data_IF_816437152208
#
_entry.id   IF_816437152208
#
_cell.length_a   1.000
_cell.length_b   1.000
_cell.length_c   1.000
_cell.angle_alpha   90.00
_cell.angle_beta   90.00
_cell.angle_gamma   90.00
#
_symmetry.space_group_name_H-M   'P 1'
#
loop_
_entity.id
_entity.type
_entity.pdbx_description
1 polymer ?
#
# COMPACT_ATOMS: atom_id res chain seq x y z
N UNK A 1 -41.10 25.69 -15.96
CA UNK A 1 -41.06 24.11 -14.83
C UNK A 1 -40.13 23.47 -15.81
N UNK A 2 -38.99 23.10 -15.34
CA UNK A 2 -37.79 21.84 -15.55
C UNK A 2 -37.12 22.14 -16.05
N UNK A 3 -35.97 22.55 -14.72
CA UNK A 3 -34.59 22.68 -14.93
C UNK A 3 -34.12 22.62 -13.30
N UNK A 4 -32.64 21.04 -13.39
CA UNK A 4 -31.67 21.50 -12.10
C UNK A 4 -32.06 20.25 -11.53
N UNK A 5 -32.27 18.85 -11.80
CA UNK A 5 -32.05 17.83 -11.14
C UNK A 5 -30.76 16.99 -11.80
N UNK A 6 -30.14 17.53 -12.85
CA UNK A 6 -28.86 16.86 -12.75
C UNK A 6 -27.35 16.88 -12.79
N UNK A 7 -27.38 18.00 -11.72
CA UNK A 7 -25.86 18.36 -11.18
C UNK A 7 -25.44 17.87 -10.17
N UNK A 8 -26.00 17.35 -9.00
CA UNK A 8 -25.58 16.52 -8.22
C UNK A 8 -24.90 15.48 -7.71
N UNK A 9 -24.73 14.71 -8.54
CA UNK A 9 -24.05 13.28 -9.11
C UNK A 9 -23.33 13.45 -9.71
N UNK A 10 -22.43 14.25 -10.19
CA UNK A 10 -21.03 14.04 -10.43
C UNK A 10 -19.69 14.53 -10.08
N UNK A 11 -20.39 15.33 -8.37
CA UNK A 11 -18.64 15.43 -7.14
C UNK A 11 -18.02 14.69 -6.92
N UNK A 12 -19.15 13.51 -6.43
CA UNK A 12 -18.88 12.59 -5.11
C UNK A 12 -18.45 11.16 -5.92
N UNK A 13 -18.37 10.80 -7.04
CA UNK A 13 -18.22 9.25 -7.47
C UNK A 13 -16.34 9.07 -7.51
N UNK A 14 -15.26 10.26 -7.79
CA UNK A 14 -14.26 9.64 -7.95
C UNK A 14 -13.18 9.09 -6.78
N UNK A 15 -14.20 9.47 -5.69
CA UNK A 15 -13.10 9.62 -4.84
C UNK A 15 -13.45 8.05 -3.47
N UNK A 16 -14.71 7.35 -3.63
CA UNK A 16 -15.15 6.49 -2.91
C UNK A 16 -13.87 4.66 -3.56
N UNK A 17 -13.57 5.28 -4.46
CA UNK A 17 -12.65 3.94 -4.67
C UNK A 17 -11.43 3.99 -3.85
N UNK A 18 -10.45 4.99 -3.67
CA UNK A 18 -9.05 5.04 -3.24
C UNK A 18 -9.82 4.55 -1.86
N UNK A 19 -10.27 4.70 -1.21
CA UNK A 19 -11.10 4.25 0.62
C UNK A 19 -10.85 2.63 0.32
N UNK A 20 -11.30 1.96 -0.32
CA UNK A 20 -11.17 0.70 0.18
C UNK A 20 -10.08 0.02 -1.13
N UNK A 21 -8.97 0.60 -1.51
CA UNK A 21 -8.04 -0.01 -1.58
C UNK A 21 -7.49 -0.88 -0.59
N UNK A 22 -7.24 -2.14 -1.09
CA UNK A 22 -6.44 -3.12 0.20
C UNK A 22 -4.95 -3.02 0.48
N UNK A 23 -4.37 -2.14 -0.61
CA UNK A 23 -2.78 -1.60 -0.31
C UNK A 23 -2.86 -1.13 -1.34
N UNK A 24 -2.76 0.38 -0.31
CA UNK A 24 -2.32 1.82 -1.36
C UNK A 24 -0.98 2.14 -0.79
N UNK A 25 -0.49 3.16 -1.55
CA UNK A 25 0.73 4.26 -1.45
C UNK A 25 0.15 5.43 -0.79
N UNK A 26 0.42 5.89 0.39
CA UNK A 26 0.44 7.48 0.92
C UNK A 26 1.16 8.10 1.58
N UNK A 27 2.15 9.02 1.28
CA UNK A 27 2.91 10.12 2.23
C UNK A 27 4.01 9.17 2.63
N UNK A 28 4.52 8.89 1.44
CA UNK A 28 5.68 7.79 1.78
C UNK A 28 5.48 6.47 2.74
N UNK A 29 4.59 5.73 2.65
CA UNK A 29 4.21 4.98 3.35
C UNK A 29 2.98 3.89 2.92
N UNK A 30 3.16 2.33 2.97
CA UNK A 30 2.37 0.96 2.92
C UNK A 30 1.00 1.58 3.69
N UNK A 31 -0.03 1.75 3.11
CA UNK A 31 -1.58 1.32 3.82
C UNK A 31 -2.16 0.72 3.70
N UNK A 32 -2.42 -0.83 4.12
CA UNK A 32 -3.11 -1.57 3.78
C UNK A 32 -4.34 -1.77 4.81
N UNK A 33 -5.72 -2.91 4.45
CA UNK A 33 -6.82 -2.93 5.56
C UNK A 33 -6.07 -3.94 5.99
N UNK A 34 -6.17 -4.25 7.15
CA UNK A 34 -5.68 -5.37 8.29
C UNK A 34 -6.97 -6.38 8.42
N UNK A 35 -6.59 -7.34 6.78
CA UNK A 35 -7.78 -8.56 6.69
C UNK A 35 -7.79 -9.46 7.77
N UNK A 36 -7.16 -9.70 9.06
CA UNK A 36 -7.50 -10.15 10.39
C UNK A 36 -8.33 -9.68 11.08
N UNK A 37 -8.67 -8.04 11.08
CA UNK A 37 -10.00 -7.60 11.93
C UNK A 37 -11.39 -7.86 11.14
N UNK A 38 -11.43 -7.94 10.15
CA UNK A 38 -12.61 -8.17 8.95
C UNK A 38 -12.99 -9.82 9.62
N UNK A 39 -14.71 -10.14 9.25
CA UNK A 39 -15.20 -8.74 9.45
C UNK A 39 -16.06 -7.81 10.14
N UNK A 40 -15.38 -7.85 11.97
CA UNK A 40 -15.41 -7.23 12.95
C UNK A 40 -14.98 -5.98 12.86
N UNK A 41 -14.48 -5.53 12.25
CA UNK A 41 -13.42 -3.88 12.49
C UNK A 41 -12.96 -3.62 10.87
N UNK A 42 -12.94 -2.77 10.43
CA UNK A 42 -12.25 -1.82 9.26
C UNK A 42 -11.12 -1.51 9.74
N UNK A 43 -9.88 -1.74 9.29
CA UNK A 43 -8.58 -1.21 10.36
C UNK A 43 -7.74 -0.85 9.01
N UNK A 44 -7.32 0.24 8.75
CA UNK A 44 -5.89 0.85 8.49
C UNK A 44 -4.50 0.93 9.05
N UNK A 45 -3.84 -0.36 8.11
CA UNK A 45 -2.47 -0.41 9.12
C UNK A 45 -1.40 0.59 8.02
N UNK A 46 0.12 1.23 9.00
CA UNK A 46 0.58 1.98 8.00
C UNK A 46 1.96 1.73 8.17
N UNK A 47 3.09 0.84 7.36
CA UNK A 47 4.52 0.66 7.27
C UNK A 47 5.03 2.28 6.91
N UNK A 48 6.45 1.90 6.74
CA UNK A 48 7.81 3.21 6.72
C UNK A 48 8.92 1.92 6.27
N UNK A 49 8.99 0.82 6.79
CA UNK A 49 10.27 0.72 6.42
C UNK A 49 9.58 -1.43 5.69
N UNK A 50 10.37 -1.63 4.58
CA UNK A 50 9.63 -3.05 4.15
C UNK A 50 9.90 -4.36 4.98
N UNK A 51 10.60 -4.27 5.90
CA UNK A 51 10.46 -5.55 6.65
C UNK A 51 9.23 -4.97 7.51
N UNK A 52 8.56 -4.61 7.89
CA UNK A 52 7.20 -4.41 8.10
C UNK A 52 5.96 -5.07 7.38
N UNK A 53 6.52 -4.23 6.29
CA UNK A 53 5.51 -4.39 4.88
C UNK A 53 5.46 -6.41 4.71
N UNK A 54 6.69 -6.90 5.16
CA UNK A 54 7.01 -8.51 4.62
C UNK A 54 6.40 -9.26 6.03
N UNK A 55 6.64 -8.44 6.92
CA UNK A 55 5.97 -9.24 8.34
C UNK A 55 4.40 -8.72 8.28
N UNK A 56 3.56 -8.17 7.67
CA UNK A 56 2.46 -8.20 7.23
C UNK A 56 1.43 -9.00 6.36
N UNK A 57 2.76 -9.02 5.43
CA UNK A 57 2.82 -10.80 4.55
C UNK A 57 2.48 -11.98 5.34
N UNK A 58 3.62 -12.35 6.16
CA UNK A 58 3.70 -13.30 6.76
C UNK A 58 2.42 -13.60 8.07
N UNK A 59 1.59 -12.44 8.54
CA UNK A 59 0.71 -12.12 9.37
C UNK A 59 -0.35 -12.28 8.89
N UNK A 60 -0.33 -12.57 7.11
CA UNK A 60 -1.84 -12.42 6.41
C UNK A 60 -2.34 -11.46 7.11
N UNK A 61 -2.16 -9.50 7.16
CA UNK A 61 -2.27 -8.43 7.73
C UNK A 61 -2.93 -8.17 5.94
N UNK A 62 -2.37 -8.55 5.21
CA UNK A 62 -2.72 -8.56 3.52
C UNK A 62 -2.72 -10.20 2.72
N UNK A 63 -3.43 -10.23 2.20
CA UNK A 63 -3.57 -11.29 1.53
C UNK A 63 -3.78 -11.66 -0.13
N UNK A 64 -4.01 -12.40 -0.80
CA UNK A 64 -4.26 -12.56 -1.75
C UNK A 64 -3.32 -12.73 -2.91
N UNK A 65 -2.84 -13.55 -4.01
CA UNK A 65 -1.89 -13.00 -4.90
C UNK A 65 -1.43 -11.80 -5.28
N UNK A 66 -2.70 -11.29 -5.86
CA UNK A 66 -2.43 -9.66 -6.34
C UNK A 66 -1.76 -8.97 -5.39
N UNK A 67 -2.67 -8.87 -4.47
CA UNK A 67 -3.08 -7.60 -3.48
C UNK A 67 -1.09 -7.94 -2.53
N UNK A 68 -0.89 -9.10 -2.43
CA UNK A 68 0.82 -9.29 -1.70
C UNK A 68 1.49 -9.21 -3.29
N UNK A 69 1.42 -9.25 -4.46
CA UNK A 69 2.34 -8.45 -5.09
C UNK A 69 2.55 -6.92 -4.95
N UNK A 70 1.76 -6.09 -4.87
CA UNK A 70 1.57 -5.00 -4.68
C UNK A 70 1.92 -4.18 -3.56
N UNK A 71 1.68 -4.93 -2.39
CA UNK A 71 2.52 -5.40 -1.21
C UNK A 71 4.19 -4.97 -1.25
N UNK A 72 4.66 -6.25 -1.96
CA UNK A 72 5.82 -6.34 -2.11
C UNK A 72 6.70 -5.57 -2.75
N UNK A 73 5.67 -5.09 -4.20
CA UNK A 73 6.67 -4.16 -4.56
C UNK A 73 6.74 -2.32 -4.20
N UNK A 74 5.83 -2.06 -3.04
CA UNK A 74 5.46 -0.91 -1.95
C UNK A 74 6.39 -1.29 -1.15
N UNK A 75 6.81 -2.62 -0.56
CA UNK A 75 7.99 -2.76 0.49
C UNK A 75 9.37 -1.99 -0.67
N UNK A 76 9.49 -2.77 -1.57
CA UNK A 76 10.46 -2.51 -2.55
C UNK A 76 10.97 -1.17 -2.70
N UNK A 77 9.86 -0.52 -3.01
CA UNK A 77 9.89 1.22 -2.90
C UNK A 77 10.23 1.99 -1.95
N UNK A 78 9.77 1.46 -0.57
CA UNK A 78 9.94 2.18 1.13
C UNK A 78 11.58 1.40 1.07
N UNK A 79 12.48 -0.03 0.53
CA UNK A 79 13.46 -0.03 0.48
C UNK A 79 14.61 0.79 -0.11
N UNK A 80 13.92 1.38 -1.36
CA UNK A 80 14.59 2.50 -2.46
C UNK A 80 14.67 3.82 -1.17
N UNK A 81 13.49 4.16 -0.89
CA UNK A 81 13.52 5.45 -0.29
C UNK A 81 14.23 5.71 1.03
N UNK A 82 14.69 4.36 1.93
CA UNK A 82 15.39 4.51 3.10
C UNK A 82 16.60 4.13 2.71
N UNK A 83 17.18 3.68 1.43
CA UNK A 83 18.70 3.17 1.19
C UNK A 83 19.34 4.70 1.19
N UNK A 84 20.57 4.91 1.92
CA UNK A 84 21.84 5.49 1.94
C UNK A 84 22.77 5.77 0.94
N UNK A 85 22.29 4.87 -0.41
CA UNK A 85 23.22 4.74 -1.27
C UNK A 85 23.72 6.00 -1.87
N UNK A 86 24.70 6.24 -2.25
CA UNK A 86 25.14 7.44 -2.99
C UNK A 86 25.69 7.04 -4.38
N UNK A 87 25.41 5.97 -4.65
CA UNK A 87 26.04 5.21 -5.98
C UNK A 87 24.96 3.66 -6.72
N UNK A 88 25.01 3.85 -7.76
CA UNK A 88 24.15 2.61 -7.96
C UNK A 88 24.33 0.98 -7.54
N UNK A 89 25.77 0.90 -7.33
CA UNK A 89 26.16 -0.44 -6.76
C UNK A 89 25.69 -0.54 -5.23
N UNK A 90 25.99 0.14 -4.63
CA UNK A 90 25.27 0.77 -2.97
C UNK A 90 23.41 0.27 -3.23
N UNK A 91 22.68 1.33 -4.38
CA UNK A 91 21.77 0.73 -3.88
C UNK A 91 21.13 -0.29 -4.37
N UNK A 92 21.67 -1.09 -5.83
CA UNK A 92 21.20 -2.40 -5.77
C UNK A 92 21.36 -3.14 -5.12
N UNK A 93 23.11 -3.29 -4.09
CA UNK A 93 22.99 -3.98 -2.71
C UNK A 93 22.05 -4.07 -1.85
N UNK A 94 21.13 -2.77 -1.76
CA UNK A 94 20.38 -2.20 -1.00
C UNK A 94 18.96 -3.04 -0.88
N UNK A 95 18.74 -2.83 -2.44
CA UNK A 95 17.32 -3.62 -2.99
C UNK A 95 17.67 -4.86 -3.28
N UNK A 96 18.44 -5.90 -3.26
CA UNK A 96 19.10 -6.76 -3.03
C UNK A 96 18.58 -7.80 -1.76
N UNK A 97 19.11 -6.98 -0.77
CA UNK A 97 18.61 -7.60 0.53
C UNK A 97 17.30 -7.04 0.71
N UNK A 98 16.58 -6.06 0.52
CA UNK A 98 15.59 -6.26 0.47
C UNK A 98 14.26 -7.24 -0.47
N UNK A 99 14.76 -7.63 -1.57
CA UNK A 99 14.00 -8.40 -2.16
C UNK A 99 14.17 -9.82 -1.73
N UNK A 100 15.50 -10.19 -1.10
CA UNK A 100 15.25 -11.80 0.04
C UNK A 100 14.68 -11.24 0.85
N UNK A 101 14.08 -10.05 1.13
CA UNK A 101 12.91 -10.46 3.00
C UNK A 101 11.61 -10.38 2.32
N UNK A 102 11.23 -9.85 1.06
CA UNK A 102 9.70 -9.46 0.95
C UNK A 102 9.23 -10.64 0.28
#
# INVERSE_FOLDING_TARGET
MLGSKNQKYKSKSANRSKDLLTVRWENNQVVMIDQTKLPAKLVYVRYRKYEDVARAIERLVVRGAPAIGVAAAFGMSLAAISSKAKNKKSLIKDLKTAYVRL
#
